data_IF_571978058672
#
_entry.id   IF_571978058672
#
_cell.length_a   1.000
_cell.length_b   1.000
_cell.length_c   1.000
_cell.angle_alpha   90.00
_cell.angle_beta   90.00
_cell.angle_gamma   90.00
#
_symmetry.space_group_name_H-M   'P 1'
#
loop_
_entity.id
_entity.type
_entity.pdbx_description
1 polymer ?
#
# COMPACT_ATOMS: atom_id res chain seq x y z
N UNK A 1 -6.40 26.51 4.64
CA UNK A 1 -5.86 25.42 5.26
C UNK A 1 -6.54 24.17 4.86
N UNK A 2 -5.54 22.99 3.77
CA UNK A 2 -6.39 21.79 3.37
C UNK A 2 -5.83 20.58 4.10
N UNK A 3 -6.85 19.98 4.50
CA UNK A 3 -6.70 18.95 5.52
C UNK A 3 -6.39 17.74 4.82
N UNK A 4 -5.23 17.13 5.17
CA UNK A 4 -4.89 15.50 4.60
C UNK A 4 -6.09 14.75 4.49
N UNK A 5 -6.17 14.19 3.37
CA UNK A 5 -7.00 13.11 2.89
C UNK A 5 -6.44 11.63 2.66
N UNK A 6 -6.46 10.62 2.65
CA UNK A 6 -6.30 9.45 1.73
C UNK A 6 -6.90 9.72 0.66
N UNK A 7 -6.20 9.19 -0.41
CA UNK A 7 -6.78 8.87 -1.83
C UNK A 7 -8.02 7.71 -1.98
N UNK A 8 -9.50 8.48 -2.42
CA UNK A 8 -10.24 7.35 -2.24
C UNK A 8 -10.54 6.34 -3.47
N UNK A 9 -9.66 6.51 -4.25
CA UNK A 9 -9.07 5.41 -5.40
C UNK A 9 -8.20 4.44 -5.22
N UNK A 10 -7.54 4.73 -4.11
CA UNK A 10 -6.25 3.45 -3.72
C UNK A 10 -6.95 3.25 -2.60
N UNK A 11 -7.48 1.79 -2.49
CA UNK A 11 -7.62 0.81 -1.48
C UNK A 11 -7.02 -0.02 -0.80
N UNK A 12 -6.75 -0.97 0.29
CA UNK A 12 -6.22 -1.50 0.96
C UNK A 12 -6.80 -2.58 1.98
N UNK A 13 -6.29 -3.89 1.73
CA UNK A 13 -7.01 -4.97 2.50
C UNK A 13 -6.84 -4.81 4.31
N UNK A 14 -8.02 -5.02 5.07
CA UNK A 14 -7.75 -4.99 6.45
C UNK A 14 -7.74 -6.62 6.93
N UNK A 15 -7.70 -7.75 5.94
CA UNK A 15 -7.72 -8.94 6.35
C UNK A 15 -7.23 -9.90 5.16
N UNK A 16 -7.01 -11.02 5.42
CA UNK A 16 -6.67 -11.77 4.13
C UNK A 16 -8.03 -12.03 3.05
N UNK A 17 -6.98 -11.60 2.28
CA UNK A 17 -7.94 -11.91 0.61
C UNK A 17 -8.46 -13.14 0.09
N UNK A 18 -9.66 -13.53 0.92
CA UNK A 18 -10.38 -15.03 0.47
C UNK A 18 -10.32 -14.93 -1.05
N UNK A 19 -10.34 -14.43 -1.94
CA UNK A 19 -10.96 -14.62 -3.72
C UNK A 19 -10.66 -13.49 -4.08
N UNK A 20 -9.58 -13.24 -4.76
CA UNK A 20 -8.99 -12.08 -5.45
C UNK A 20 -9.77 -11.78 -6.70
N UNK A 21 -10.43 -12.18 -7.20
CA UNK A 21 -11.40 -12.01 -8.33
C UNK A 21 -12.79 -10.83 -8.09
N UNK A 22 -13.08 -11.30 -7.01
CA UNK A 22 -14.20 -10.98 -5.93
C UNK A 22 -13.52 -9.78 -5.56
N UNK A 23 -12.79 -9.73 -4.79
CA UNK A 23 -11.98 -8.34 -4.23
C UNK A 23 -12.07 -7.66 -5.00
N UNK A 24 -11.22 -7.86 -6.33
CA UNK A 24 -10.59 -6.55 -7.24
C UNK A 24 -12.40 -6.16 -8.11
N UNK A 25 -13.56 -7.04 -7.99
CA UNK A 25 -14.51 -6.51 -8.49
C UNK A 25 -15.19 -5.55 -7.71
N UNK A 26 -15.39 -6.21 -6.57
CA UNK A 26 -15.98 -5.64 -5.68
C UNK A 26 -16.00 -4.06 -5.59
N UNK A 27 -14.26 -3.26 -5.65
CA UNK A 27 -13.80 -2.32 -5.60
C UNK A 27 -13.82 -1.65 -6.92
N UNK A 28 -13.86 -2.51 -8.02
CA UNK A 28 -14.07 -1.42 -9.05
C UNK A 28 -12.58 -1.72 -9.64
N UNK A 29 -11.82 -2.31 -9.24
CA UNK A 29 -10.28 -1.83 -9.21
C UNK A 29 -9.89 -2.44 -10.76
N UNK A 30 -8.96 -1.55 -11.40
CA UNK A 30 -8.11 -1.20 -12.72
C UNK A 30 -7.02 -1.93 -12.53
N UNK A 31 -6.44 -2.13 -11.19
CA UNK A 31 -5.02 -2.37 -11.28
C UNK A 31 -4.80 -2.94 -9.61
N UNK A 32 -3.72 -3.18 -9.23
CA UNK A 32 -3.52 -4.11 -8.30
C UNK A 32 -2.07 -3.86 -7.83
N UNK A 33 -1.40 -3.51 -6.90
CA UNK A 33 0.18 -3.46 -6.44
C UNK A 33 0.34 -4.64 -5.18
N UNK A 34 0.57 -5.80 -5.52
CA UNK A 34 0.54 -7.04 -4.80
C UNK A 34 2.29 -6.80 -4.04
N UNK A 35 2.56 -7.13 -2.69
CA UNK A 35 3.32 -6.72 -1.76
C UNK A 35 4.06 -8.08 -1.40
N UNK A 36 3.70 -8.80 -1.70
CA UNK A 36 4.20 -10.99 -1.10
C UNK A 36 4.59 -11.14 -2.35
N UNK A 37 5.88 -11.90 -1.84
CA UNK A 37 6.68 -13.07 -2.35
C UNK A 37 6.25 -14.48 -2.53
N UNK A 38 6.26 -15.63 -2.96
CA UNK A 38 5.87 -16.80 -3.13
C UNK A 38 5.55 -17.37 -1.94
N UNK A 39 6.67 -17.20 -0.37
CA UNK A 39 6.13 -17.63 0.58
C UNK A 39 5.14 -17.64 1.24
N UNK A 40 4.16 -16.44 0.70
CA UNK A 40 2.64 -16.16 1.24
C UNK A 40 2.02 -16.85 -0.20
N UNK A 41 2.60 -17.08 -1.08
CA UNK A 41 1.28 -17.40 -1.63
C UNK A 41 1.21 -19.36 -1.53
N UNK A 42 2.22 -20.36 -1.02
CA UNK A 42 2.31 -20.94 -0.67
C UNK A 42 1.84 -21.54 1.00
N UNK A 43 1.51 -20.41 1.00
CA UNK A 43 0.54 -20.70 2.98
C UNK A 43 -0.55 -21.06 2.49
N UNK A 44 -1.12 -21.56 3.70
CA UNK A 44 -3.03 -21.67 3.81
C UNK A 44 -3.37 -20.64 3.70
N UNK A 45 -4.47 -20.16 3.14
CA UNK A 45 -4.72 -18.46 2.58
C UNK A 45 -4.41 -17.67 1.93
N UNK A 46 -3.11 -17.97 1.68
CA UNK A 46 -2.49 -16.65 0.76
C UNK A 46 -2.81 -16.86 -0.69
N UNK A 47 -2.50 -16.05 -1.20
CA UNK A 47 -2.92 -15.81 -2.87
C UNK A 47 -1.21 -15.32 -3.74
N UNK A 48 -1.12 -16.04 -4.43
CA UNK A 48 -0.22 -15.92 -5.82
C UNK A 48 -0.55 -14.75 -6.54
N UNK A 49 0.35 -14.11 -6.79
CA UNK A 49 0.92 -13.13 -8.17
C UNK A 49 -0.09 -13.54 -9.47
N UNK A 50 0.16 -14.69 -9.79
CA UNK A 50 -0.80 -15.01 -10.58
C UNK A 50 -2.14 -14.83 -10.46
N UNK A 51 -2.73 -15.11 -9.70
CA UNK A 51 -4.37 -14.86 -8.97
C UNK A 51 -4.31 -13.77 -9.04
N UNK A 52 -3.46 -12.34 -9.01
CA UNK A 52 -3.67 -11.12 -9.23
C UNK A 52 -3.67 -10.47 -10.76
N UNK A 53 -2.98 -11.45 -10.85
CA UNK A 53 -2.64 -10.99 -12.62
C UNK A 53 -3.90 -11.53 -13.44
N UNK A 54 -4.81 -12.32 -13.26
CA UNK A 54 -6.09 -13.26 -13.71
C UNK A 54 -7.01 -12.19 -13.08
N UNK A 55 -6.86 -11.49 -11.90
CA UNK A 55 -8.32 -10.32 -11.53
C UNK A 55 -8.25 -9.38 -11.79
N UNK A 56 -7.20 -8.77 -12.48
CA UNK A 56 -6.98 -7.43 -13.04
C UNK A 56 -6.36 -6.93 -14.06
N UNK A 57 -6.59 -5.70 -15.14
CA UNK A 57 -6.03 -5.63 -16.12
C UNK A 57 -4.57 -5.02 -16.37
N UNK A 58 -4.53 -4.74 -15.01
CA UNK A 58 -2.96 -4.56 -14.99
C UNK A 58 -2.23 -4.31 -13.54
N UNK A 59 -1.35 -4.80 -13.05
CA UNK A 59 -0.71 -5.29 -12.23
C UNK A 59 0.68 -5.49 -12.01
N UNK A 60 1.32 -4.71 -11.04
CA UNK A 60 2.93 -4.88 -10.27
C UNK A 60 3.59 -5.69 -8.70
N UNK A 61 3.87 -6.50 -8.81
CA UNK A 61 4.63 -6.82 -7.51
C UNK A 61 5.92 -6.75 -7.11
N UNK A 62 5.71 -5.75 -6.35
CA UNK A 62 6.84 -5.67 -5.30
C UNK A 62 7.17 -6.05 -4.02
N UNK A 63 8.01 -7.48 -3.77
CA UNK A 63 8.12 -8.19 -2.97
C UNK A 63 8.85 -7.21 -1.89
N UNK A 64 7.88 -7.18 -0.70
CA UNK A 64 8.20 -6.01 -0.13
C UNK A 64 8.16 -6.90 1.61
N UNK A 65 7.36 -8.27 1.73
CA UNK A 65 8.09 -9.32 2.76
C UNK A 65 9.22 -9.46 3.42
N UNK A 66 9.23 -9.88 4.59
CA UNK A 66 11.00 -10.43 4.98
C UNK A 66 11.37 -11.78 4.02
N UNK A 67 12.96 -11.94 3.78
CA UNK A 67 13.80 -10.80 4.48
C UNK A 67 13.87 -9.13 4.52
N UNK A 68 12.94 -8.76 3.39
CA UNK A 68 13.38 -7.43 2.86
C UNK A 68 12.75 -6.28 3.95
N UNK A 69 14.37 -5.48 4.41
CA UNK A 69 13.81 -4.51 5.16
C UNK A 69 13.08 -3.20 4.74
N UNK A 70 11.91 -2.52 5.78
CA UNK A 70 11.88 -1.56 5.49
C UNK A 70 12.89 -0.47 5.43
N UNK A 71 12.79 0.39 4.21
CA UNK A 71 13.33 1.02 3.95
C UNK A 71 13.12 2.61 2.95
N UNK A 72 14.18 3.51 2.34
CA UNK A 72 13.63 4.90 1.45
C UNK A 72 13.57 4.11 0.70
N UNK A 73 14.36 3.22 -0.11
CA UNK A 73 14.69 2.62 -1.51
C UNK A 73 13.34 1.65 -1.80
N UNK A 74 12.68 0.75 -0.76
CA UNK A 74 11.48 -0.01 -0.79
C UNK A 74 10.37 0.97 -1.14
N UNK A 75 10.28 2.26 -0.42
CA UNK A 75 9.22 3.37 -0.27
C UNK A 75 9.04 3.86 -1.80
N UNK A 76 10.64 3.67 -2.58
CA UNK A 76 10.46 4.97 -3.79
C UNK A 76 9.78 3.62 -4.85
N UNK A 77 10.21 2.30 -4.53
CA UNK A 77 9.65 1.33 -6.14
C UNK A 77 8.63 1.21 -5.56
N UNK A 78 7.78 0.88 -4.45
CA UNK A 78 6.07 1.50 -4.01
C UNK A 78 6.03 2.58 -4.83
N UNK A 79 6.42 3.70 -4.49
CA UNK A 79 5.53 4.84 -5.17
C UNK A 79 5.94 4.73 -6.55
N UNK A 80 6.48 4.39 -7.42
CA UNK A 80 6.85 4.24 -8.52
C UNK A 80 6.07 3.42 -9.42
N UNK A 81 5.71 2.34 -8.82
CA UNK A 81 4.40 1.50 -8.88
C UNK A 81 3.25 1.94 -8.74
N UNK A 82 2.60 2.99 -8.15
CA UNK A 82 1.65 3.26 -7.61
C UNK A 82 1.41 4.80 -8.37
N UNK A 83 2.68 5.43 -9.41
CA UNK A 83 2.58 6.06 -10.26
C UNK A 83 2.07 5.60 -11.48
N UNK A 84 2.57 4.38 -11.83
CA UNK A 84 2.44 3.85 -13.16
C UNK A 84 0.65 2.85 -13.56
N UNK A 85 0.56 2.27 -12.05
CA UNK A 85 -1.09 1.74 -12.30
C UNK A 85 -2.48 2.49 -12.32
N UNK A 86 -3.90 2.01 -13.03
CA UNK A 86 -4.14 3.01 -13.64
C UNK A 86 -5.63 2.88 -12.94
N UNK A 87 -6.47 3.93 -11.68
CA UNK A 87 -7.14 3.68 -11.33
C UNK A 87 -8.55 3.49 -11.49
N UNK A 88 -9.03 2.88 -10.00
CA UNK A 88 -8.95 2.63 -9.13
C UNK A 88 -7.80 1.26 -8.70
N UNK A 89 -7.06 1.39 -7.68
CA UNK A 89 -5.92 0.43 -7.47
C UNK A 89 -5.85 -0.66 -5.98
N UNK A 90 -5.95 -0.89 -5.91
CA UNK A 90 -5.67 -2.15 -4.62
C UNK A 90 -4.13 -2.17 -4.30
N UNK A 91 -3.67 -2.20 -3.35
CA UNK A 91 -2.78 -2.23 -2.48
C UNK A 91 -2.64 -3.57 -1.06
N UNK A 92 -1.69 -4.68 -1.74
CA UNK A 92 -2.30 -5.32 -0.91
C UNK A 92 -0.83 -6.50 -0.27
N UNK A 93 -1.06 -6.61 0.81
CA UNK A 93 -0.42 -7.60 2.25
C UNK A 93 -1.07 -8.64 2.75
N UNK A 94 -0.64 -9.60 3.32
CA UNK A 94 -1.31 -10.65 3.88
C UNK A 94 -2.13 -9.98 4.80
N UNK A 95 -2.16 -9.16 5.49
CA UNK A 95 -3.55 -8.72 6.32
C UNK A 95 -3.43 -7.37 6.42
N UNK A 96 -3.06 -6.26 6.03
CA UNK A 96 -3.23 -4.84 5.11
C UNK A 96 -1.96 -3.84 6.47
N UNK A 97 -1.94 -4.20 7.58
CA UNK A 97 -0.27 -3.43 8.25
C UNK A 97 0.67 -2.65 7.17
N UNK A 98 0.88 -3.49 6.29
CA UNK A 98 1.86 -2.74 4.64
C UNK A 98 1.27 -2.21 3.82
N UNK A 99 0.04 -3.01 3.28
CA UNK A 99 -0.52 -2.24 2.67
C UNK A 99 -1.31 -0.68 2.71
N UNK A 100 -1.55 -0.77 3.82
CA UNK A 100 -2.22 0.67 4.55
C UNK A 100 -1.21 1.77 4.48
N UNK A 101 0.30 1.18 5.09
CA UNK A 101 1.66 1.86 4.87
C UNK A 101 1.66 2.68 3.98
N UNK A 102 1.59 1.98 2.84
CA UNK A 102 2.03 2.71 1.58
C UNK A 102 0.92 3.04 1.01
N UNK A 103 -0.26 2.84 1.13
CA UNK A 103 -1.06 3.43 0.56
C UNK A 103 -1.10 5.37 1.39
N UNK A 104 -1.08 5.17 2.36
CA UNK A 104 -1.17 6.63 3.62
C UNK A 104 0.24 7.47 2.88
N UNK A 105 1.80 6.61 3.25
CA UNK A 105 2.54 7.05 2.56
C UNK A 105 2.28 7.91 1.00
N UNK A 106 1.83 6.95 0.17
CA UNK A 106 1.54 7.77 -1.30
C UNK A 106 0.79 8.88 -1.34
N UNK A 107 -0.61 8.53 -0.26
CA UNK A 107 -0.96 9.46 -0.49
C UNK A 107 -0.65 11.16 0.28
N UNK A 108 0.13 10.90 1.20
CA UNK A 108 1.23 11.92 1.89
C UNK A 108 1.54 12.45 0.88
N UNK A 109 2.48 12.16 0.27
CA UNK A 109 3.93 12.02 -1.23
C UNK A 109 2.79 12.87 -1.87
N UNK A 110 1.61 12.65 -2.47
CA UNK A 110 1.11 13.09 -3.60
C UNK A 110 0.43 14.36 -3.27
N UNK A 111 -0.08 14.59 -2.01
CA UNK A 111 -0.80 15.89 -1.39
C UNK A 111 0.37 16.49 -0.70
N UNK A 112 1.60 16.46 -0.85
CA UNK A 112 2.57 17.37 -0.20
C UNK A 112 2.41 17.84 1.15
N UNK A 113 1.90 16.81 2.07
CA UNK A 113 1.68 16.94 3.30
C UNK A 113 2.47 16.56 4.45
N UNK A 114 2.33 17.23 5.53
CA UNK A 114 3.03 16.50 6.67
C UNK A 114 2.99 15.48 7.36
N UNK A 115 4.08 14.72 7.44
CA UNK A 115 4.61 13.65 7.94
C UNK A 115 3.53 13.31 8.93
N UNK A 116 3.51 14.30 10.19
CA UNK A 116 2.69 13.66 11.51
C UNK A 116 1.05 14.10 10.85
N UNK A 117 0.63 14.94 10.42
CA UNK A 117 -0.51 15.14 9.58
C UNK A 117 -1.19 13.83 8.88
N UNK A 118 -0.69 12.95 8.67
CA UNK A 118 -1.43 12.05 7.37
C UNK A 118 -1.11 10.23 8.41
N UNK A 119 -0.14 10.68 9.71
CA UNK A 119 -0.22 9.58 11.27
C UNK A 119 -1.18 9.67 11.31
N UNK A 120 -1.62 10.84 11.84
CA UNK A 120 -2.92 11.48 12.52
C UNK A 120 -4.24 11.20 12.11
N UNK A 121 -4.44 11.36 10.86
CA UNK A 121 -5.93 10.99 9.53
C UNK A 121 -5.55 9.27 10.00
N UNK A 122 -4.61 8.45 9.92
CA UNK A 122 -4.50 7.24 9.54
C UNK A 122 -5.08 6.31 11.16
N UNK A 123 -4.67 7.41 12.02
CA UNK A 123 -5.13 7.09 13.56
C UNK A 123 -6.49 7.19 13.84
N UNK A 124 -6.77 8.12 12.89
CA UNK A 124 -8.29 8.53 13.05
C UNK A 124 -9.02 7.54 12.32
N UNK A 125 -8.90 7.03 11.20
CA UNK A 125 -8.78 5.98 10.91
C UNK A 125 -9.17 4.52 10.86
N UNK A 126 -8.30 4.43 11.72
CA UNK A 126 -7.85 3.10 12.39
C UNK A 126 -7.52 1.64 11.37
N UNK A 127 -6.12 2.89 10.45
CA UNK A 127 -5.42 2.16 10.07
C UNK A 127 -4.75 1.10 10.54
N UNK A 128 -4.58 -0.54 9.46
CA UNK A 128 -3.91 -1.51 10.33
C UNK A 128 -2.62 -1.04 10.18
N UNK A 129 -1.91 -0.27 10.11
CA UNK A 129 -0.52 0.22 9.77
C UNK A 129 0.12 0.90 11.10
N UNK A 130 -1.05 1.49 12.10
CA UNK A 130 -0.93 2.60 13.25
C UNK A 130 -0.44 1.84 14.19
N UNK A 131 -0.59 -0.07 14.34
CA UNK A 131 -0.64 -0.40 15.40
C UNK A 131 0.88 -1.17 15.18
N UNK A 132 2.25 -0.63 14.80
CA UNK A 132 3.44 -0.64 14.23
C UNK A 132 4.07 0.21 14.38
N UNK A 133 4.78 0.68 15.84
CA UNK A 133 5.89 1.67 15.21
C UNK A 133 6.58 1.61 14.67
N UNK A 134 7.19 0.23 13.85
CA UNK A 134 8.10 0.55 12.41
C UNK A 134 7.17 1.07 11.72
N UNK A 135 6.20 0.47 11.45
CA UNK A 135 5.29 0.83 9.86
C UNK A 135 5.35 2.44 10.21
N UNK A 136 4.99 2.94 11.44
CA UNK A 136 4.42 4.72 11.47
C UNK A 136 5.86 5.48 11.45
N UNK A 137 7.24 4.69 11.87
CA UNK A 137 8.38 5.00 11.64
C UNK A 137 9.05 5.30 10.10
N UNK A 138 8.46 4.52 9.44
CA UNK A 138 9.05 4.69 7.76
C UNK A 138 8.32 5.13 7.01
N UNK A 139 6.61 5.27 7.57
CA UNK A 139 5.86 6.04 6.89
C UNK A 139 6.26 7.70 7.15
N UNK A 140 6.11 7.94 7.92
CA UNK A 140 7.15 9.09 8.77
C UNK A 140 8.39 9.83 8.44
N UNK A 141 9.51 8.68 7.57
CA UNK A 141 10.50 9.13 7.42
C UNK A 141 10.74 9.15 5.73
N UNK A 142 9.76 8.17 5.19
CA UNK A 142 9.77 8.24 3.82
C UNK A 142 8.99 9.43 3.29
N UNK A 143 7.87 9.95 3.74
CA UNK A 143 7.04 11.25 3.57
C UNK A 143 8.02 12.12 3.59
N UNK A 144 9.14 12.64 4.58
CA UNK A 144 10.11 13.09 5.18
C UNK A 144 11.15 13.44 3.62
N UNK A 145 11.46 12.11 3.63
CA UNK A 145 12.50 12.09 2.53
C UNK A 145 12.64 12.23 1.18
N UNK A 146 11.77 11.51 0.48
CA UNK A 146 10.63 11.31 -0.47
C UNK A 146 10.24 12.65 -0.84
N UNK A 147 9.50 13.15 0.00
CA UNK A 147 8.70 14.97 -0.22
C UNK A 147 9.80 16.05 -0.52
N UNK A 148 11.20 15.71 0.07
CA UNK A 148 12.12 16.67 -0.18
C UNK A 148 13.01 16.32 -1.56
N UNK A 149 12.91 15.06 -2.09
CA UNK A 149 13.21 14.76 -3.76
C UNK A 149 12.84 15.36 -4.27
N UNK A 150 11.21 15.03 -4.25
CA UNK A 150 9.79 16.17 -5.03
C UNK A 150 9.94 17.56 -5.52
N UNK A 151 10.55 18.46 -4.17
CA UNK A 151 10.99 19.64 -3.90
C UNK A 151 12.09 20.40 -4.81
#
# INVERSE_FOLDING_TARGET
MSRFEPLPDISFNTEKVADPSAFARERGAASWLYLNGEEFAAMEGGISFAQVQRAVGRSINVVSDPPRTLSLDLAREHVAALDELPRPTLVTCRSGPRASAVAYMYAGLRAEADPEEVLAEAERNGAPFCKFDEYKAWVRQSIEALGREQR
#
